data_IF_125092061296
#
_entry.id   IF_125092061296
#
_cell.length_a   1.000
_cell.length_b   1.000
_cell.length_c   1.000
_cell.angle_alpha   90.00
_cell.angle_beta   90.00
_cell.angle_gamma   90.00
#
_symmetry.space_group_name_H-M   'P 1'
#
loop_
_entity.id
_entity.type
_entity.pdbx_description
1 polymer ?
#
# COMPACT_ATOMS: atom_id res chain seq x y z
N UNK A 1 13.15 -24.99 4.12
CA UNK A 1 12.24 -24.12 4.21
C UNK A 1 11.06 -23.57 3.72
N UNK A 2 9.80 -23.69 3.55
CA UNK A 2 8.87 -23.40 2.93
C UNK A 2 8.74 -21.86 2.11
N UNK A 3 8.87 -21.34 1.18
CA UNK A 3 9.53 -20.00 0.64
C UNK A 3 8.02 -19.01 0.66
N UNK A 4 7.05 -19.75 0.97
CA UNK A 4 5.85 -19.28 1.04
C UNK A 4 5.19 -18.84 2.49
N UNK A 5 6.29 -19.10 3.20
CA UNK A 5 5.97 -18.98 4.88
C UNK A 5 6.61 -17.12 5.26
N UNK A 6 7.48 -16.92 4.54
CA UNK A 6 8.32 -15.41 4.37
C UNK A 6 7.78 -14.61 2.94
N UNK A 7 7.62 -13.51 3.68
CA UNK A 7 7.08 -12.20 2.58
C UNK A 7 7.71 -11.92 1.49
N UNK A 8 9.47 -11.71 1.82
CA UNK A 8 10.42 -11.38 0.97
C UNK A 8 10.28 -12.70 -0.11
N UNK A 9 10.71 -14.49 0.07
CA UNK A 9 10.86 -15.13 -0.28
C UNK A 9 9.17 -15.06 -1.47
N UNK A 10 8.38 -15.17 -0.69
CA UNK A 10 6.70 -14.83 -1.65
C UNK A 10 7.15 -14.15 -2.72
N UNK A 11 7.28 -12.54 -2.48
CA UNK A 11 7.81 -11.71 -3.50
C UNK A 11 8.51 -11.97 -4.48
N UNK A 12 9.58 -12.41 -4.22
CA UNK A 12 10.78 -13.02 -5.02
C UNK A 12 10.26 -13.81 -6.20
N UNK A 13 9.86 -15.44 -5.21
CA UNK A 13 8.91 -15.86 -6.36
C UNK A 13 7.78 -15.42 -7.07
N UNK A 14 7.38 -14.52 -7.03
CA UNK A 14 6.34 -14.01 -7.54
C UNK A 14 6.68 -13.03 -9.04
N UNK A 15 8.13 -12.52 -8.96
CA UNK A 15 8.55 -11.92 -9.84
C UNK A 15 9.39 -12.65 -10.62
N UNK A 16 9.99 -13.67 -10.03
CA UNK A 16 10.61 -15.00 -11.02
C UNK A 16 9.49 -15.55 -12.33
N UNK A 17 8.43 -16.14 -11.32
CA UNK A 17 7.22 -16.63 -12.12
C UNK A 17 6.85 -15.88 -13.23
N UNK A 18 6.55 -14.37 -12.92
CA UNK A 18 6.63 -13.27 -14.04
C UNK A 18 7.32 -13.50 -14.88
N UNK A 19 8.45 -12.94 -14.63
CA UNK A 19 9.70 -12.69 -15.60
C UNK A 19 9.51 -14.44 -16.48
N UNK A 20 9.28 -15.58 -15.98
CA UNK A 20 9.10 -17.08 -16.73
C UNK A 20 8.33 -16.87 -17.48
N UNK A 21 6.80 -16.47 -16.85
CA UNK A 21 5.53 -16.82 -18.02
C UNK A 21 5.89 -15.38 -18.86
N UNK A 22 6.46 -14.15 -18.44
CA UNK A 22 6.60 -13.23 -19.86
C UNK A 22 7.52 -13.67 -20.96
N UNK A 23 8.54 -14.66 -20.68
CA UNK A 23 9.88 -14.98 -21.82
C UNK A 23 8.94 -16.40 -22.43
N UNK A 24 7.72 -17.33 -21.56
CA UNK A 24 6.92 -18.50 -22.06
C UNK A 24 5.73 -17.72 -23.25
N UNK A 25 5.34 -16.93 -23.04
CA UNK A 25 4.21 -16.22 -23.93
C UNK A 25 4.61 -15.16 -24.60
N UNK A 26 6.20 -14.88 -25.06
CA UNK A 26 6.23 -13.82 -26.15
C UNK A 26 6.52 -12.80 -25.99
N UNK A 27 7.66 -12.90 -24.34
CA UNK A 27 8.53 -11.89 -24.23
C UNK A 27 7.83 -10.53 -23.70
N UNK A 28 9.08 -10.10 -23.21
CA UNK A 28 8.28 -7.80 -23.08
C UNK A 28 7.96 -7.08 -24.41
N UNK A 29 6.35 -6.66 -23.71
CA UNK A 29 6.48 -5.86 -24.67
C UNK A 29 6.48 -4.23 -23.87
N UNK A 30 7.55 -3.51 -24.52
CA UNK A 30 7.16 -2.21 -23.55
C UNK A 30 6.41 -1.07 -24.47
N UNK A 31 5.38 -0.84 -23.67
CA UNK A 31 4.25 -0.13 -24.00
C UNK A 31 4.18 1.37 -23.15
N UNK A 32 4.87 2.51 -23.34
CA UNK A 32 5.03 3.38 -22.52
C UNK A 32 3.43 4.16 -21.80
N UNK A 33 2.41 4.20 -22.86
CA UNK A 33 1.33 4.84 -22.56
C UNK A 33 -0.12 4.21 -21.55
N UNK A 34 0.35 2.45 -22.31
CA UNK A 34 -0.62 1.67 -21.47
C UNK A 34 0.13 1.27 -20.15
N UNK A 35 1.62 1.53 -20.07
CA UNK A 35 2.34 1.46 -18.74
C UNK A 35 1.98 2.81 -17.78
N UNK A 36 2.08 3.43 -18.48
CA UNK A 36 1.40 5.50 -17.64
C UNK A 36 0.11 5.17 -17.00
N UNK A 37 -0.93 4.60 -17.67
CA UNK A 37 -2.07 4.78 -17.66
C UNK A 37 -2.47 3.38 -16.06
N UNK A 38 -1.99 1.98 -16.39
CA UNK A 38 -1.79 1.58 -15.61
C UNK A 38 -1.02 1.65 -14.43
N UNK A 39 -0.17 2.41 -14.45
CA UNK A 39 0.36 3.27 -12.75
C UNK A 39 -0.05 4.59 -12.27
N UNK A 40 -1.06 5.02 -12.86
CA UNK A 40 -1.89 5.97 -12.75
C UNK A 40 -3.42 5.58 -12.14
N UNK A 41 -3.64 4.46 -12.42
CA UNK A 41 -5.26 3.77 -11.96
C UNK A 41 -4.69 3.27 -10.51
N UNK A 42 -3.38 2.70 -10.73
CA UNK A 42 -2.70 2.13 -9.60
C UNK A 42 -2.95 2.87 -8.29
N UNK A 43 -1.95 3.92 -8.33
CA UNK A 43 -1.70 5.11 -7.76
C UNK A 43 -3.03 5.70 -7.37
N UNK A 44 -4.09 6.30 -8.13
CA UNK A 44 -5.67 6.27 -7.63
C UNK A 44 -6.29 5.78 -6.74
N UNK A 45 -5.80 4.33 -7.43
CA UNK A 45 -6.58 3.35 -6.07
C UNK A 45 -6.27 3.81 -4.67
N UNK A 46 -4.75 3.68 -4.63
CA UNK A 46 -4.35 3.99 -3.34
C UNK A 46 -4.55 5.22 -2.50
N UNK A 47 -4.51 6.54 -3.72
CA UNK A 47 -4.96 7.48 -3.01
C UNK A 47 -6.25 7.82 -2.65
N UNK A 48 -7.27 7.44 -3.31
CA UNK A 48 -8.99 7.10 -2.88
C UNK A 48 -8.53 6.22 -1.38
N UNK A 49 -7.98 5.21 -0.84
CA UNK A 49 -7.70 4.40 -0.07
C UNK A 49 -7.41 5.20 1.19
N UNK A 50 -6.36 5.76 0.67
CA UNK A 50 -5.75 6.61 1.98
C UNK A 50 -7.26 7.91 2.38
N UNK A 51 -7.41 8.38 1.22
CA UNK A 51 -8.56 9.34 1.37
C UNK A 51 -9.36 9.23 3.02
N UNK A 52 -10.17 7.89 2.00
CA UNK A 52 -11.07 6.85 3.06
C UNK A 52 -10.30 6.72 4.70
N UNK A 53 -9.17 6.65 4.91
CA UNK A 53 -8.74 6.22 6.05
C UNK A 53 -8.62 7.27 6.78
N UNK A 54 -8.13 8.21 6.12
CA UNK A 54 -8.17 9.75 7.03
C UNK A 54 -8.97 9.85 7.88
N UNK A 55 -10.43 10.49 6.31
CA UNK A 55 -11.75 10.64 6.64
C UNK A 55 -12.57 10.11 7.44
N UNK A 56 -12.44 8.80 7.34
CA UNK A 56 -13.75 8.17 7.97
C UNK A 56 -13.35 7.14 9.01
N UNK A 57 -12.07 6.85 9.08
CA UNK A 57 -11.19 6.39 10.10
C UNK A 57 -10.58 6.80 11.27
N UNK A 58 -9.33 7.52 10.58
CA UNK A 58 -8.22 7.89 11.43
C UNK A 58 -9.10 8.92 12.18
N UNK A 59 -10.23 10.03 11.62
CA UNK A 59 -10.42 11.43 12.29
C UNK A 59 -11.57 10.96 13.51
N UNK A 60 -12.34 10.00 13.60
CA UNK A 60 -13.30 9.94 14.75
C UNK A 60 -12.39 8.45 15.74
N UNK A 61 -11.09 7.63 15.26
CA UNK A 61 -10.56 7.71 15.91
C UNK A 61 -9.77 7.99 16.65
N UNK A 62 -9.09 8.99 16.11
CA UNK A 62 -8.55 10.24 17.29
C UNK A 62 -9.66 11.34 18.22
N UNK A 63 -10.89 11.08 18.12
CA UNK A 63 -11.67 11.88 18.74
C UNK A 63 -11.85 11.13 20.01
N UNK A 64 -12.16 9.41 19.56
CA UNK A 64 -12.31 8.26 20.71
C UNK A 64 -11.25 8.56 22.24
N UNK A 65 -9.86 8.39 20.86
CA UNK A 65 -8.61 8.26 21.40
C UNK A 65 -8.47 9.40 22.73
N UNK A 66 -9.15 10.38 22.23
CA UNK A 66 -8.61 11.69 23.60
C UNK A 66 -9.91 11.63 24.34
N UNK A 67 -11.02 11.26 24.06
CA UNK A 67 -11.88 10.93 25.14
C UNK A 67 -11.62 10.14 26.18
N UNK A 68 -10.64 8.73 25.79
CA UNK A 68 -10.40 7.57 26.98
C UNK A 68 -8.80 8.18 27.76
N UNK A 69 -9.12 8.84 28.40
CA UNK A 69 -8.10 9.46 29.72
C UNK A 69 -7.48 8.13 30.28
N UNK A 70 -7.19 6.71 29.96
CA UNK A 70 -6.51 6.16 30.86
C UNK A 70 -5.89 5.11 29.41
N UNK A 71 -6.17 5.16 28.10
CA UNK A 71 -5.56 4.93 26.90
C UNK A 71 -4.39 5.41 26.45
N UNK A 72 -3.65 4.69 25.21
CA UNK A 72 -2.86 5.43 24.81
C UNK A 72 -2.57 7.08 23.99
N UNK A 73 -3.89 7.05 24.38
CA UNK A 73 -4.41 8.55 23.43
C UNK A 73 -4.20 8.44 21.61
N UNK A 74 -4.31 9.37 20.98
CA UNK A 74 -3.99 9.39 19.43
C UNK A 74 -2.57 9.50 19.26
N UNK A 75 -1.97 9.80 20.14
CA UNK A 75 -0.03 9.77 20.02
C UNK A 75 0.70 8.45 19.50
N UNK A 76 -0.07 7.73 19.60
CA UNK A 76 0.29 5.89 18.47
C UNK A 76 0.11 6.16 17.03
N UNK A 77 -0.97 6.70 16.68
CA UNK A 77 -1.54 6.93 15.77
C UNK A 77 -0.56 7.75 14.89
N UNK A 78 -0.22 8.44 15.42
CA UNK A 78 0.25 9.73 15.07
C UNK A 78 1.59 9.87 14.99
N UNK A 79 2.27 8.87 15.79
CA UNK A 79 3.55 8.41 15.71
C UNK A 79 3.92 7.67 14.88
N UNK A 80 3.02 6.32 14.43
CA UNK A 80 3.37 5.60 13.78
C UNK A 80 2.90 5.12 12.27
N UNK A 81 1.44 5.77 12.31
CA UNK A 81 0.89 5.62 11.23
C UNK A 81 0.59 6.90 10.42
N UNK A 82 0.17 8.12 10.75
CA UNK A 82 -0.35 9.13 10.45
C UNK A 82 0.95 9.33 9.58
N UNK A 83 2.70 9.13 9.63
CA UNK A 83 3.65 9.87 8.64
C UNK A 83 3.94 8.55 7.66
N UNK A 84 3.45 7.57 7.67
CA UNK A 84 3.81 6.60 6.73
C UNK A 84 2.45 6.60 5.87
N UNK A 85 1.63 6.67 6.18
CA UNK A 85 0.27 6.72 5.22
C UNK A 85 0.18 8.34 4.28
N UNK A 86 0.51 9.48 5.11
CA UNK A 86 1.09 10.89 4.71
C UNK A 86 2.08 10.52 3.55
N UNK A 87 3.34 9.71 3.76
CA UNK A 87 4.03 9.70 3.04
C UNK A 87 3.32 8.71 1.67
N UNK A 88 2.87 7.65 1.77
CA UNK A 88 2.34 6.98 1.10
C UNK A 88 0.98 7.84 -0.33
N UNK A 89 0.45 8.90 1.11
CA UNK A 89 -0.83 9.78 -0.01
C UNK A 89 -0.17 10.57 -0.98
N UNK A 90 1.27 10.83 -0.80
CA UNK A 90 1.66 12.16 -1.53
C UNK A 90 2.01 11.40 -2.96
N UNK A 91 2.35 9.72 -3.51
CA UNK A 91 2.63 9.23 -4.06
C UNK A 91 1.92 8.29 -4.93
N UNK A 92 0.72 8.07 -3.76
CA UNK A 92 -0.01 7.06 -4.73
C UNK A 92 -0.83 8.46 -5.22
#
# INVERSE_FOLDING_TARGET
MNPLNNHRQSLILGIVLALLLALGIGGFHFNPPAMARWLHIVAGVFWIGLLYYFNVVQTPAMADAAADKGGPGGAAINKYVAPRALFWFRWA
#
